data_IF_219724394160
#
_entry.id   IF_219724394160
#
_cell.length_a   1.000
_cell.length_b   1.000
_cell.length_c   1.000
_cell.angle_alpha   90.00
_cell.angle_beta   90.00
_cell.angle_gamma   90.00
#
_symmetry.space_group_name_H-M   'P 1'
#
loop_
_entity.id
_entity.type
_entity.pdbx_description
1 polymer ?
#
# COMPACT_ATOMS: atom_id res chain seq x y z
N UNK A 1 8.54 -1.47 -16.82
CA UNK A 1 7.33 -1.95 -16.08
C UNK A 1 7.16 -1.05 -14.72
N UNK A 2 6.16 -0.13 -14.88
CA UNK A 2 5.74 0.60 -14.12
C UNK A 2 4.57 0.37 -13.12
N UNK A 3 5.45 0.12 -11.34
CA UNK A 3 4.69 -0.36 -10.53
C UNK A 3 4.32 0.77 -9.89
N UNK A 4 2.69 1.08 -10.13
CA UNK A 4 1.97 2.26 -9.44
C UNK A 4 2.23 1.71 -7.73
N UNK A 5 2.17 2.99 -6.97
CA UNK A 5 2.11 2.45 -5.71
C UNK A 5 1.10 2.62 -5.23
N UNK A 6 0.58 1.44 -5.06
CA UNK A 6 -0.64 1.11 -3.94
C UNK A 6 -0.33 1.97 -2.46
N UNK A 7 -1.54 2.29 -1.67
CA UNK A 7 -1.44 1.48 -0.44
C UNK A 7 -0.90 0.30 0.23
N UNK A 8 0.13 0.11 -0.25
CA UNK A 8 1.35 -0.96 0.23
C UNK A 8 1.61 -0.90 1.23
N UNK A 9 1.39 -2.31 2.47
CA UNK A 9 1.48 -2.73 3.92
C UNK A 9 2.83 -3.40 3.70
N UNK A 10 3.77 -2.98 4.15
CA UNK A 10 5.09 -3.37 4.26
C UNK A 10 5.01 -4.00 5.65
N UNK A 11 5.13 -5.20 5.61
CA UNK A 11 4.88 -6.30 6.90
C UNK A 11 6.53 -6.37 6.85
N UNK A 12 7.61 -6.33 8.18
CA UNK A 12 8.81 -6.24 8.28
C UNK A 12 9.02 -6.85 9.20
N UNK A 13 9.96 -7.70 9.31
CA UNK A 13 10.24 -8.64 10.97
C UNK A 13 10.85 -7.64 11.57
N UNK A 14 10.94 -8.08 12.84
CA UNK A 14 10.94 -6.86 13.68
C UNK A 14 12.64 -6.87 14.13
N UNK A 15 13.39 -5.81 14.02
CA UNK A 15 14.65 -5.05 13.90
C UNK A 15 14.60 -4.53 15.53
N UNK A 16 15.87 -4.80 15.92
CA UNK A 16 16.86 -4.46 16.67
C UNK A 16 17.66 -3.13 16.16
N UNK A 17 16.70 -1.80 16.48
CA UNK A 17 17.26 -0.55 15.97
C UNK A 17 18.42 0.14 16.49
N UNK A 18 19.81 -0.51 15.79
CA UNK A 18 20.89 -0.07 16.21
C UNK A 18 22.16 0.27 15.23
N UNK A 19 21.89 0.04 13.74
CA UNK A 19 22.61 0.58 12.47
C UNK A 19 21.81 0.71 11.48
N UNK A 20 22.44 2.15 10.89
CA UNK A 20 21.85 1.87 8.86
C UNK A 20 22.83 0.52 8.36
N UNK A 21 21.57 -0.56 8.36
CA UNK A 21 22.37 -1.44 7.75
C UNK A 21 22.23 -0.97 5.72
N UNK A 22 23.55 -0.72 5.31
CA UNK A 22 23.65 -1.53 3.92
C UNK A 22 23.50 -2.55 3.52
N UNK A 23 22.88 -3.02 2.59
CA UNK A 23 22.78 -4.57 2.09
C UNK A 23 23.78 -4.20 0.79
N UNK A 24 24.12 -5.06 0.82
CA UNK A 24 25.01 -5.66 -0.89
C UNK A 24 24.53 -5.77 -1.79
N UNK A 25 23.26 -6.73 -1.23
CA UNK A 25 22.25 -7.62 -2.18
C UNK A 25 20.85 -7.44 -1.61
N UNK A 26 19.88 -7.56 -2.76
CA UNK A 26 18.77 -7.30 -2.89
C UNK A 26 17.96 -8.51 -3.50
N UNK A 27 17.52 -9.74 -2.68
CA UNK A 27 16.70 -10.63 -3.39
C UNK A 27 15.35 -10.35 -3.24
N UNK A 28 14.67 -10.17 -4.29
CA UNK A 28 13.02 -9.46 -5.24
C UNK A 28 12.58 -10.66 -5.46
N UNK A 29 11.48 -11.49 -5.20
CA UNK A 29 10.27 -12.34 -5.13
C UNK A 29 8.59 -11.22 -5.54
N UNK A 30 8.30 -11.93 -6.55
CA UNK A 30 7.09 -11.36 -6.74
C UNK A 30 6.52 -12.43 -6.66
N UNK A 31 5.41 -13.00 -5.87
CA UNK A 31 4.00 -14.17 -5.75
C UNK A 31 3.28 -13.74 -6.82
N UNK A 32 2.49 -12.63 -7.78
CA UNK A 32 1.32 -12.45 -8.57
C UNK A 32 1.83 -13.28 -9.75
N UNK A 33 0.94 -14.69 -9.90
CA UNK A 33 1.16 -15.42 -11.19
C UNK A 33 1.96 -16.53 -11.10
N UNK A 34 2.79 -16.26 -9.93
CA UNK A 34 4.08 -17.35 -9.90
C UNK A 34 4.09 -18.30 -9.13
N UNK A 35 3.36 -19.74 -10.05
CA UNK A 35 3.33 -20.88 -9.14
C UNK A 35 4.24 -21.44 -8.91
N UNK A 36 5.49 -20.83 -9.40
CA UNK A 36 7.03 -22.07 -9.13
C UNK A 36 7.37 -21.43 -7.94
N UNK A 37 7.21 -20.45 -8.00
CA UNK A 37 7.62 -19.65 -6.36
C UNK A 37 6.82 -19.93 -5.17
N UNK A 38 5.76 -19.57 -5.63
CA UNK A 38 4.60 -20.15 -5.03
C UNK A 38 4.80 -21.86 -3.65
N UNK A 39 5.19 -22.70 -4.85
CA UNK A 39 5.23 -23.87 -4.61
C UNK A 39 6.46 -24.41 -3.16
N UNK A 40 7.74 -23.06 -3.28
CA UNK A 40 8.41 -23.59 -2.11
C UNK A 40 8.52 -23.43 -1.18
N UNK A 41 7.03 -22.51 -1.05
CA UNK A 41 6.19 -22.21 0.71
C UNK A 41 5.29 -24.10 0.82
N UNK A 42 4.86 -24.53 -0.43
CA UNK A 42 3.64 -25.86 -0.14
C UNK A 42 4.58 -26.82 0.55
N UNK A 43 5.51 -27.28 0.62
CA UNK A 43 6.26 -28.52 1.15
C UNK A 43 6.29 -28.74 2.49
N UNK A 44 6.95 -27.30 3.26
CA UNK A 44 7.01 -27.40 4.70
C UNK A 44 7.57 -25.57 5.25
N UNK A 45 7.57 -25.66 6.02
CA UNK A 45 8.07 -24.49 6.98
C UNK A 45 9.19 -24.62 6.90
N UNK A 46 10.67 -25.27 6.80
CA UNK A 46 12.00 -25.37 6.82
C UNK A 46 12.77 -24.02 6.32
N UNK A 47 13.26 -23.07 6.68
CA UNK A 47 13.25 -21.82 6.34
C UNK A 47 15.09 -22.15 5.90
N UNK A 48 15.59 -22.84 6.48
CA UNK A 48 16.62 -23.02 5.56
C UNK A 48 16.69 -23.63 4.35
N UNK A 49 15.49 -24.50 4.14
CA UNK A 49 15.20 -25.29 2.61
C UNK A 49 14.92 -24.17 1.88
N UNK A 50 13.46 -23.03 2.28
CA UNK A 50 13.13 -22.17 1.78
C UNK A 50 14.10 -21.44 1.19
N UNK A 51 15.00 -20.57 2.25
CA UNK A 51 16.47 -19.51 2.12
C UNK A 51 17.31 -20.24 0.75
N UNK A 52 17.55 -21.32 0.85
CA UNK A 52 18.50 -22.47 -0.24
C UNK A 52 17.49 -22.39 -1.87
N UNK A 53 16.56 -22.75 -1.50
CA UNK A 53 15.63 -23.12 -3.07
C UNK A 53 15.22 -21.39 -3.68
N UNK A 54 14.94 -20.64 -2.66
CA UNK A 54 14.80 -18.68 -3.28
C UNK A 54 16.24 -18.51 -3.73
N UNK A 55 17.23 -18.73 -3.02
CA UNK A 55 18.49 -18.39 -3.61
C UNK A 55 19.02 -18.85 -5.03
N UNK A 56 19.46 -20.81 -4.54
CA UNK A 56 19.72 -20.94 -5.30
C UNK A 56 18.95 -21.42 -6.83
N UNK A 57 17.68 -20.96 -6.81
CA UNK A 57 16.85 -21.58 -7.85
C UNK A 57 16.29 -20.42 -8.70
N UNK A 58 15.79 -19.43 -7.95
CA UNK A 58 15.00 -18.40 -8.34
C UNK A 58 16.16 -17.26 -8.40
N UNK A 59 17.07 -16.55 -7.27
CA UNK A 59 17.89 -15.43 -6.88
C UNK A 59 19.00 -15.88 -8.23
N UNK A 60 19.14 -17.02 -8.13
CA UNK A 60 20.59 -17.28 -8.70
C UNK A 60 22.08 -17.35 -8.05
N UNK A 61 21.95 -16.84 -6.98
CA UNK A 61 22.96 -16.54 -5.83
C UNK A 61 22.81 -16.66 -4.43
N UNK A 62 23.40 -16.91 -3.33
CA UNK A 62 23.77 -17.30 -2.11
C UNK A 62 22.25 -15.93 -1.32
N UNK A 63 21.55 -16.48 -0.83
CA UNK A 63 20.95 -15.65 0.41
C UNK A 63 21.47 -15.46 2.07
N UNK A 64 22.91 -14.19 1.87
CA UNK A 64 23.25 -14.56 3.23
C UNK A 64 22.90 -13.69 4.34
N UNK A 65 22.63 -14.11 5.88
CA UNK A 65 21.99 -13.23 6.16
C UNK A 65 22.82 -11.96 7.00
N UNK A 66 22.18 -10.97 6.58
CA UNK A 66 22.51 -9.93 7.11
C UNK A 66 23.65 -9.07 5.99
N UNK A 67 23.67 -9.59 4.71
CA UNK A 67 24.28 -9.19 3.37
C UNK A 67 23.28 -8.82 2.95
N UNK A 68 22.26 -9.70 2.56
CA UNK A 68 21.35 -9.78 1.74
C UNK A 68 20.06 -9.71 2.51
N UNK A 69 19.40 -8.53 1.61
CA UNK A 69 17.63 -8.27 1.77
C UNK A 69 17.02 -8.78 0.93
N UNK A 70 16.14 -9.55 1.38
CA UNK A 70 14.81 -10.55 1.05
C UNK A 70 13.21 -9.32 0.92
N UNK A 71 12.96 -9.47 -0.15
CA UNK A 71 11.72 -8.43 -0.65
C UNK A 71 10.59 -9.99 -1.10
N UNK A 72 9.54 -9.37 -0.52
CA UNK A 72 8.58 -10.82 -1.35
C UNK A 72 7.75 -9.60 -1.50
N UNK A 73 7.25 -9.25 -2.67
CA UNK A 73 6.42 -8.50 -3.31
C UNK A 73 4.79 -9.59 -3.56
N UNK A 74 4.05 -8.58 -3.30
CA UNK A 74 2.36 -9.32 -3.71
C UNK A 74 1.93 -11.11 -2.93
N UNK A 75 2.72 -10.58 -1.17
CA UNK A 75 2.58 -11.55 -0.77
C UNK A 75 1.43 -12.34 -0.07
N UNK A 76 0.66 -11.53 -0.60
CA UNK A 76 -1.16 -11.59 -0.38
C UNK A 76 -1.68 -13.19 -1.07
N UNK A 77 -1.10 -13.17 -2.58
CA UNK A 77 -1.09 -14.48 -3.84
C UNK A 77 -0.33 -15.47 -3.01
N UNK A 78 0.55 -15.68 -2.07
CA UNK A 78 1.08 -16.90 -1.25
C UNK A 78 0.51 -16.78 0.39
N UNK A 79 -0.72 -17.21 0.54
CA UNK A 79 -0.89 -17.40 1.81
C UNK A 79 0.32 -18.37 3.08
N UNK A 80 0.95 -19.22 2.39
CA UNK A 80 1.55 -20.27 2.78
C UNK A 80 3.04 -19.43 3.49
N UNK A 81 3.91 -18.25 2.57
CA UNK A 81 4.69 -17.49 2.54
C UNK A 81 4.64 -16.77 3.89
N UNK A 82 3.09 -16.16 4.08
CA UNK A 82 3.21 -15.09 5.10
C UNK A 82 2.90 -15.96 6.30
N UNK A 83 2.14 -17.33 6.49
CA UNK A 83 2.51 -18.44 7.85
C UNK A 83 4.04 -18.54 7.69
N UNK A 84 5.05 -18.57 6.65
CA UNK A 84 6.13 -19.00 6.89
C UNK A 84 7.39 -17.89 7.52
N UNK A 85 6.54 -16.35 7.57
CA UNK A 85 7.44 -15.53 8.30
C UNK A 85 7.60 -15.40 9.92
N UNK A 86 6.58 -16.22 10.77
CA UNK A 86 7.34 -16.46 11.73
C UNK A 86 8.44 -17.27 11.81
N UNK A 87 8.54 -18.71 11.19
CA UNK A 87 9.68 -19.54 11.56
C UNK A 87 11.03 -18.70 10.54
N UNK A 88 10.87 -17.46 9.89
CA UNK A 88 11.88 -16.92 9.54
C UNK A 88 12.53 -16.09 10.56
N UNK A 89 11.54 -15.47 11.37
CA UNK A 89 11.68 -15.08 12.41
C UNK A 89 12.75 -15.91 13.66
N UNK A 90 12.14 -16.81 14.18
CA UNK A 90 12.04 -18.13 14.83
C UNK A 90 13.75 -18.32 14.83
N UNK A 91 13.99 -19.24 13.66
CA UNK A 91 14.93 -19.86 13.25
C UNK A 91 16.23 -19.09 12.31
N UNK A 92 16.09 -18.12 11.78
CA UNK A 92 16.16 -17.50 10.75
C UNK A 92 16.89 -15.55 11.44
N UNK A 93 17.00 -15.68 12.95
CA UNK A 93 15.99 -14.00 12.89
C UNK A 93 17.51 -12.81 12.28
N UNK A 94 18.72 -13.45 11.79
CA UNK A 94 19.48 -12.48 11.37
C UNK A 94 19.60 -12.27 9.85
N UNK A 95 18.69 -13.22 8.85
CA UNK A 95 18.04 -12.52 7.91
C UNK A 95 17.07 -11.60 7.72
N UNK A 96 17.00 -10.67 7.00
CA UNK A 96 16.17 -9.03 6.86
C UNK A 96 15.21 -9.90 6.01
N UNK A 97 14.00 -9.35 6.43
CA UNK A 97 12.35 -9.88 5.04
C UNK A 97 11.93 -8.44 4.65
N UNK A 98 11.36 -7.87 4.19
CA UNK A 98 10.27 -7.17 3.73
C UNK A 98 9.52 -7.81 3.09
N UNK A 99 8.25 -8.00 3.37
CA UNK A 99 6.90 -8.36 2.72
C UNK A 99 5.97 -6.83 2.35
N UNK A 100 6.26 -6.85 1.13
CA UNK A 100 5.02 -6.02 0.52
C UNK A 100 3.38 -6.75 0.03
N UNK A 101 2.25 -5.86 0.50
CA UNK A 101 1.16 -6.37 -0.29
C UNK A 101 0.10 -5.18 -0.13
N UNK A 102 -0.76 -5.13 -1.08
CA UNK A 102 -1.79 -3.91 -1.17
C UNK A 102 -3.13 -4.53 -0.32
N UNK A 103 -3.28 -5.41 -0.18
CA UNK A 103 -4.68 -6.37 0.26
C UNK A 103 -4.59 -7.40 1.11
N UNK A 104 -3.63 -7.51 1.95
CA UNK A 104 -3.30 -8.24 2.84
C UNK A 104 -4.17 -8.44 4.05
N UNK A 105 -4.43 -7.40 4.55
CA UNK A 105 -5.97 -7.36 5.34
C UNK A 105 -7.53 -7.99 4.69
N UNK A 106 -7.66 -8.42 3.43
CA UNK A 106 -8.47 -8.81 2.79
C UNK A 106 -7.95 -10.60 2.46
N UNK A 107 -6.82 -10.40 2.20
CA UNK A 107 -6.19 -11.96 1.89
C UNK A 107 -6.62 -13.01 2.85
N UNK A 108 -5.83 -12.19 4.12
CA UNK A 108 -6.26 -12.88 5.42
C UNK A 108 -7.12 -13.53 6.05
N UNK A 109 -8.84 -13.43 5.09
CA UNK A 109 -9.70 -13.54 5.79
C UNK A 109 -10.55 -14.61 4.96
N UNK A 110 -9.74 -15.04 3.73
CA UNK A 110 -10.50 -16.21 2.98
C UNK A 110 -9.82 -17.87 3.37
N UNK A 111 -9.09 -17.62 4.06
CA UNK A 111 -8.64 -19.00 4.47
C UNK A 111 -7.74 -19.21 6.09
N UNK A 112 -7.89 -20.35 6.42
CA UNK A 112 -7.66 -20.35 7.88
C UNK A 112 -6.48 -20.34 8.12
N UNK A 113 -5.40 -19.14 7.35
CA UNK A 113 -4.13 -18.53 7.66
C UNK A 113 -3.86 -18.22 8.81
N UNK A 114 -3.49 -18.11 9.88
CA UNK A 114 -3.17 -17.29 10.93
C UNK A 114 -2.03 -16.52 11.02
N UNK A 115 -2.11 -15.28 11.01
CA UNK A 115 -1.62 -14.31 10.37
C UNK A 115 -0.20 -14.41 11.82
N UNK A 116 0.87 -14.14 11.89
CA UNK A 116 2.64 -14.61 12.56
C UNK A 116 2.16 -13.02 13.59
N UNK A 117 1.19 -12.72 14.61
CA UNK A 117 0.99 -11.68 15.02
C UNK A 117 2.12 -12.00 16.23
N UNK A 118 2.80 -10.75 16.58
CA UNK A 118 3.68 -10.26 17.27
C UNK A 118 5.41 -10.80 16.74
N UNK A 119 5.10 -11.58 15.30
CA UNK A 119 6.58 -11.70 14.97
C UNK A 119 6.79 -10.88 13.45
N UNK A 120 5.94 -10.27 13.26
CA UNK A 120 5.97 -9.08 12.22
C UNK A 120 5.88 -7.91 12.73
N UNK A 121 6.55 -6.44 12.10
CA UNK A 121 5.74 -5.15 11.91
C UNK A 121 5.43 -4.82 10.87
N UNK A 122 4.55 -3.79 11.30
CA UNK A 122 3.72 -3.57 10.05
C UNK A 122 4.20 -1.52 10.15
N UNK A 123 4.27 -1.60 8.57
CA UNK A 123 4.47 -0.15 7.92
C UNK A 123 2.97 -0.10 6.77
N UNK A 124 2.47 0.97 7.28
CA UNK A 124 1.38 1.25 5.88
C UNK A 124 1.82 2.27 5.57
N UNK A 125 2.22 1.98 4.07
CA UNK A 125 2.51 3.11 3.11
C UNK A 125 1.73 4.26 2.46
N UNK A 126 1.49 5.33 2.34
CA UNK A 126 0.90 6.39 2.22
C UNK A 126 1.04 6.98 0.71
N UNK A 127 0.30 7.72 0.09
CA UNK A 127 0.79 8.57 -0.94
C UNK A 127 1.40 9.77 -0.18
N UNK A 128 2.52 10.24 -0.64
CA UNK A 128 3.23 11.42 -0.77
C UNK A 128 2.58 12.49 -0.03
N UNK A 129 2.73 12.65 1.07
CA UNK A 129 2.55 14.27 2.04
C UNK A 129 2.69 15.47 0.67
N UNK A 130 2.20 16.52 1.35
CA UNK A 130 2.15 18.36 0.16
C UNK A 130 4.01 18.41 0.79
N UNK A 131 3.88 18.14 1.87
CA UNK A 131 5.45 17.97 2.13
C UNK A 131 6.46 17.35 0.96
N UNK A 132 6.44 16.67 0.94
CA UNK A 132 6.95 15.23 0.06
C UNK A 132 7.29 15.56 -1.27
N UNK A 133 5.82 15.96 -1.65
CA UNK A 133 5.58 16.78 -2.92
C UNK A 133 6.39 17.61 -3.65
N UNK A 134 6.47 19.33 -2.29
CA UNK A 134 6.83 20.32 -2.34
C UNK A 134 8.65 19.57 -2.62
N UNK A 135 8.65 18.86 -1.77
CA UNK A 135 10.22 18.61 -2.15
C UNK A 135 10.91 17.80 -3.13
N UNK A 136 10.18 17.37 -3.97
CA UNK A 136 9.75 16.27 -4.97
C UNK A 136 10.21 17.58 -6.09
N UNK A 137 9.29 18.14 -5.86
CA UNK A 137 9.16 19.37 -7.13
C UNK A 137 10.21 20.49 -7.07
N UNK A 138 11.23 20.50 -6.49
CA UNK A 138 12.27 21.28 -6.32
C UNK A 138 12.50 22.67 -5.55
N UNK A 139 11.35 22.57 -4.21
CA UNK A 139 10.38 23.30 -3.54
C UNK A 139 11.13 23.37 -1.84
N UNK A 140 11.80 22.53 -1.78
CA UNK A 140 12.11 21.91 -0.47
C UNK A 140 13.05 23.17 0.66
N UNK A 141 13.60 24.32 -0.10
CA UNK A 141 14.00 25.62 0.12
C UNK A 141 12.65 26.63 1.04
N UNK A 142 11.92 25.99 0.87
CA UNK A 142 10.30 26.58 1.21
C UNK A 142 9.92 26.12 2.53
N UNK A 143 9.61 24.89 2.31
CA UNK A 143 9.75 23.74 3.62
C UNK A 143 10.66 23.63 4.66
N UNK A 144 11.63 24.44 4.37
CA UNK A 144 12.76 24.19 5.59
C UNK A 144 12.79 25.57 5.93
N UNK A 145 12.70 26.35 5.28
CA UNK A 145 12.16 27.94 5.74
C UNK A 145 11.27 28.02 6.89
N UNK A 146 9.75 27.74 6.28
CA UNK A 146 8.70 27.54 6.71
C UNK A 146 8.98 26.96 8.33
N UNK A 147 9.11 26.03 8.34
CA UNK A 147 9.62 24.64 8.97
C UNK A 147 10.55 25.84 10.85
N UNK A 148 11.29 26.51 10.48
CA UNK A 148 12.15 27.52 11.13
C UNK A 148 11.31 28.68 11.60
N UNK A 149 10.12 28.84 10.99
CA UNK A 149 9.17 30.33 11.17
C UNK A 149 9.15 29.82 12.75
N UNK A 150 8.98 30.97 13.78
CA UNK A 150 8.15 30.36 15.00
C UNK A 150 6.63 30.94 14.25
N UNK A 151 5.55 30.11 15.30
CA UNK A 151 4.34 29.94 15.04
C UNK A 151 3.42 31.21 15.09
N UNK A 152 4.31 32.16 16.22
CA UNK A 152 3.64 33.52 16.06
C UNK A 152 3.77 34.34 15.22
N UNK A 153 4.78 34.27 14.31
CA UNK A 153 5.06 35.51 13.19
C UNK A 153 3.98 34.94 11.64
N UNK A 154 3.58 35.90 11.41
CA UNK A 154 2.55 35.47 9.95
C UNK A 154 4.08 35.33 9.00
N UNK A 155 3.32 34.40 7.76
CA UNK A 155 4.33 33.73 7.24
C UNK A 155 4.58 34.92 5.71
N UNK A 156 5.79 35.31 5.78
CA UNK A 156 6.07 36.26 4.89
C UNK A 156 5.25 35.98 3.19
N UNK A 157 5.16 36.93 2.62
CA UNK A 157 4.97 36.69 0.84
C UNK A 157 5.44 36.14 0.00
N UNK A 158 6.78 36.21 0.23
CA UNK A 158 7.61 35.13 0.06
C UNK A 158 7.82 34.23 -0.16
N UNK A 159 7.05 33.39 1.08
CA UNK A 159 7.14 32.04 0.86
C UNK A 159 5.43 31.33 0.53
N UNK A 160 4.91 32.21 0.88
CA UNK A 160 3.21 32.80 0.75
C UNK A 160 2.91 32.10 -1.24
N UNK A 161 3.32 32.86 -2.08
CA UNK A 161 3.04 33.26 -3.11
C UNK A 161 3.72 31.60 -3.73
N UNK A 162 4.65 31.24 -3.65
CA UNK A 162 5.18 30.02 -3.77
C UNK A 162 4.60 28.83 -3.88
N UNK A 163 4.32 28.41 -2.03
CA UNK A 163 3.91 27.61 -1.65
C UNK A 163 2.69 27.39 -1.77
N UNK A 164 1.32 28.82 -2.06
CA UNK A 164 -0.13 28.40 -3.10
C UNK A 164 0.19 27.87 -4.18
N UNK A 165 1.46 28.29 -4.86
CA UNK A 165 1.24 27.38 -6.26
C UNK A 165 1.39 25.99 -5.51
N UNK A 166 2.50 25.47 -5.38
CA UNK A 166 2.47 24.28 -5.17
C UNK A 166 1.10 23.79 -4.27
N UNK A 167 0.49 24.21 -3.54
CA UNK A 167 -0.86 23.66 -3.24
C UNK A 167 -1.45 23.56 -3.92
N UNK A 168 -2.14 24.51 -5.27
CA UNK A 168 -2.49 24.49 -6.20
C UNK A 168 -2.23 23.52 -7.32
N UNK A 169 -0.55 23.16 -7.68
CA UNK A 169 -0.13 22.07 -7.78
C UNK A 169 -0.86 20.22 -7.00
N UNK A 170 -0.33 20.55 -6.08
CA UNK A 170 -0.65 19.27 -5.26
C UNK A 170 -2.11 18.89 -5.24
N UNK A 171 -3.23 19.30 -5.40
CA UNK A 171 -4.24 19.62 -5.14
C UNK A 171 -5.37 18.77 -6.75
N UNK A 172 -4.19 19.11 -7.81
CA UNK A 172 -4.19 18.50 -8.74
C UNK A 172 -3.70 17.06 -9.50
N UNK A 173 -2.26 17.13 -9.20
CA UNK A 173 -1.15 15.89 -9.14
C UNK A 173 -1.63 14.60 -7.72
N UNK A 174 -2.19 15.43 -7.15
CA UNK A 174 -2.29 14.52 -5.72
C UNK A 174 -0.73 14.27 -5.22
N UNK A 175 -1.04 13.31 -4.00
CA UNK A 175 0.52 12.49 -3.91
C UNK A 175 0.77 11.00 -4.44
N UNK A 176 0.36 10.58 -5.18
CA UNK A 176 0.01 9.29 -5.48
C UNK A 176 1.30 9.08 -6.70
N UNK A 177 3.25 8.91 -6.18
CA UNK A 177 4.31 8.86 -6.48
C UNK A 177 4.75 9.01 -8.00
N UNK A 178 3.82 8.00 -8.77
CA UNK A 178 3.68 8.00 -10.16
C UNK A 178 3.20 8.86 -11.08
N UNK A 179 2.68 10.28 -10.20
CA UNK A 179 1.96 10.91 -10.80
C UNK A 179 2.62 12.30 -10.50
N UNK A 180 3.24 11.97 -9.10
CA UNK A 180 4.43 12.70 -9.01
C UNK A 180 5.61 12.74 -9.95
N UNK A 181 5.90 11.93 -9.75
CA UNK A 181 7.28 11.98 -10.73
C UNK A 181 7.56 12.39 -12.39
N UNK A 182 6.01 12.10 -12.94
CA UNK A 182 5.35 12.55 -14.23
C UNK A 182 5.12 14.08 -14.28
N UNK A 183 4.91 14.61 -12.89
CA UNK A 183 4.88 16.02 -12.88
C UNK A 183 6.14 16.67 -12.53
N UNK A 184 7.26 16.34 -11.58
CA UNK A 184 8.39 16.41 -12.21
C UNK A 184 9.07 16.70 -13.02
N UNK A 185 8.71 15.67 -14.00
CA UNK A 185 9.46 15.38 -15.09
C UNK A 185 9.01 16.40 -16.14
N UNK A 186 7.35 16.65 -16.63
CA UNK A 186 6.91 16.88 -17.54
C UNK A 186 6.33 18.94 -17.07
N UNK A 187 5.90 18.47 -16.01
CA UNK A 187 5.12 19.57 -15.41
C UNK A 187 3.72 19.82 -16.39
N UNK A 188 3.29 18.62 -16.68
CA UNK A 188 2.49 18.79 -18.03
C UNK A 188 0.94 18.34 -16.80
N UNK A 189 -0.41 19.11 -17.10
CA UNK A 189 -1.18 18.83 -16.04
C UNK A 189 -2.14 17.16 -17.06
N UNK A 190 -1.99 17.34 -18.22
CA UNK A 190 -2.52 16.21 -19.38
C UNK A 190 -1.76 15.13 -19.16
N UNK A 191 -0.81 15.05 -19.08
CA UNK A 191 0.17 13.92 -19.15
C UNK A 191 -0.19 13.53 -17.39
N UNK A 192 -0.07 13.98 -16.25
CA UNK A 192 -0.71 13.64 -14.76
C UNK A 192 -1.90 13.19 -14.97
N UNK A 193 -3.07 13.77 -15.56
CA UNK A 193 -4.48 12.67 -15.86
C UNK A 193 -4.67 11.64 -16.13
N UNK A 194 -3.31 11.21 -17.60
CA UNK A 194 -3.52 10.46 -18.06
C UNK A 194 -3.26 9.12 -17.49
N UNK A 195 -2.62 9.73 -16.29
CA UNK A 195 -1.57 8.45 -15.16
C UNK A 195 -2.49 8.36 -14.60
N UNK A 196 -3.47 9.43 -13.63
CA UNK A 196 -4.16 9.14 -12.64
C UNK A 196 -5.23 8.29 -13.09
N UNK A 197 -5.61 8.60 -14.89
CA UNK A 197 -7.05 7.85 -14.85
C UNK A 197 -6.66 5.99 -15.07
N UNK A 198 -5.46 5.95 -15.85
CA UNK A 198 -4.67 4.79 -15.91
C UNK A 198 -5.06 4.09 -14.47
N UNK A 199 -4.37 4.54 -13.14
CA UNK A 199 -4.28 4.56 -12.01
C UNK A 199 -5.66 4.06 -11.34
N UNK A 200 -6.76 4.67 -11.50
CA UNK A 200 -7.90 4.29 -10.97
C UNK A 200 -8.76 3.59 -12.18
N UNK A 201 -8.42 3.10 -12.91
CA UNK A 201 -8.67 1.79 -13.84
C UNK A 201 -8.03 0.39 -13.46
N UNK A 202 -6.50 0.58 -13.24
CA UNK A 202 -6.19 -0.60 -12.58
C UNK A 202 -6.78 -0.72 -11.35
N UNK A 203 -6.64 -0.05 -10.07
CA UNK A 203 -7.94 0.07 -8.94
C UNK A 203 -8.54 -0.76 -9.20
N UNK A 204 -9.87 -0.61 -9.91
CA UNK A 204 -11.19 -1.08 -10.28
C UNK A 204 -11.03 -2.75 -10.61
N UNK A 205 -9.92 -3.01 -11.56
CA UNK A 205 -9.60 -4.24 -12.33
C UNK A 205 -9.21 -5.11 -11.12
N UNK A 206 -8.40 -4.55 -10.34
CA UNK A 206 -7.77 -5.20 -8.77
C UNK A 206 -8.68 -6.17 -7.82
N UNK A 207 -9.84 -5.09 -8.06
CA UNK A 207 -11.27 -5.45 -7.06
C UNK A 207 -11.46 -7.15 -7.67
N UNK A 208 -11.18 -7.47 -8.82
CA UNK A 208 -12.06 -8.63 -9.44
C UNK A 208 -10.83 -9.89 -8.96
N UNK A 209 -9.61 -9.63 -8.33
CA UNK A 209 -8.22 -10.77 -8.33
C UNK A 209 -8.40 -11.50 -7.13
N UNK A 210 -9.29 -10.65 -6.18
CA UNK A 210 -9.03 -10.91 -4.54
C UNK A 210 -10.39 -11.22 -3.92
N UNK A 211 -11.37 -11.18 -5.04
CA UNK A 211 -12.93 -11.49 -4.37
C UNK A 211 -13.80 -12.13 -5.34
N UNK A 212 -15.16 -12.68 -4.97
CA UNK A 212 -15.59 -13.50 -5.56
C UNK A 212 -16.58 -12.34 -6.47
N UNK A 213 -16.92 -13.29 -8.00
CA UNK A 213 -18.02 -12.88 -8.60
C UNK A 213 -18.52 -11.98 -7.97
N UNK A 214 -19.70 -12.35 -7.46
CA UNK A 214 -20.78 -10.99 -6.90
C UNK A 214 -20.09 -9.94 -6.37
N UNK A 215 -19.65 -10.11 -4.82
CA UNK A 215 -18.52 -8.71 -4.31
C UNK A 215 -17.90 -7.80 -5.55
N UNK A 216 -17.03 -8.94 -6.30
CA UNK A 216 -15.95 -7.91 -7.02
C UNK A 216 -17.36 -6.75 -8.37
N UNK A 217 -18.43 -7.23 -8.80
CA UNK A 217 -19.75 -6.76 -9.08
C UNK A 217 -20.11 -5.56 -8.28
N UNK A 218 -20.32 -5.96 -7.20
CA UNK A 218 -21.00 -4.97 -6.37
C UNK A 218 -19.90 -3.74 -5.79
N UNK A 219 -18.69 -4.35 -5.31
CA UNK A 219 -17.37 -2.96 -5.13
C UNK A 219 -17.30 -2.28 -6.68
N UNK A 220 -16.96 -3.22 -7.68
CA UNK A 220 -17.44 -2.32 -8.45
C UNK A 220 -18.46 -0.68 -9.12
N UNK A 221 -19.71 -1.31 -8.19
CA UNK A 221 -20.71 -0.34 -8.54
C UNK A 221 -20.88 0.99 -7.64
N UNK A 222 -20.08 0.30 -6.41
CA UNK A 222 -19.49 1.40 -5.39
C UNK A 222 -18.60 2.23 -6.08
N UNK A 223 -17.71 1.81 -6.36
CA UNK A 223 -16.72 2.35 -6.92
C UNK A 223 -16.99 3.62 -7.58
N UNK A 224 -17.66 3.18 -8.73
CA UNK A 224 -18.11 4.04 -9.87
C UNK A 224 -18.87 5.17 -8.82
N UNK A 225 -19.99 5.10 -8.08
CA UNK A 225 -21.01 6.36 -7.74
C UNK A 225 -20.01 6.82 -6.85
N UNK A 226 -18.51 6.63 -6.04
CA UNK A 226 -17.69 7.14 -5.22
C UNK A 226 -17.99 9.00 -5.78
N UNK A 227 -17.50 8.71 -7.09
CA UNK A 227 -17.41 10.80 -7.56
C UNK A 227 -18.81 11.68 -7.60
N UNK A 228 -19.72 10.70 -7.62
CA UNK A 228 -21.22 11.28 -7.44
C UNK A 228 -21.06 11.65 -6.27
N UNK A 229 -21.26 10.94 -5.82
CA UNK A 229 -21.58 10.93 -3.89
C UNK A 229 -21.20 11.94 -3.29
N UNK A 230 -19.41 11.94 -3.42
CA UNK A 230 -18.59 13.25 -3.15
C UNK A 230 -18.75 14.52 -3.29
N UNK A 231 -19.53 14.47 -4.95
CA UNK A 231 -19.93 15.95 -5.37
C UNK A 231 -21.14 16.11 -4.84
N UNK A 232 -22.14 15.91 -4.08
CA UNK A 232 -23.03 16.11 -3.12
C UNK A 232 -22.92 16.46 -1.69
N UNK A 233 -23.33 18.19 -1.47
CA UNK A 233 -23.12 18.79 -0.69
C UNK A 233 -23.66 17.86 0.84
N UNK A 234 -24.24 16.30 0.85
CA UNK A 234 -24.12 16.00 2.19
C UNK A 234 -23.36 14.76 2.23
N UNK A 235 -22.20 14.70 3.38
CA UNK A 235 -21.25 13.59 3.85
C UNK A 235 -21.74 12.44 3.73
N UNK A 236 -22.72 12.26 4.10
CA UNK A 236 -23.81 10.56 4.31
C UNK A 236 -23.25 10.07 2.74
N UNK A 237 -22.88 8.87 2.55
CA UNK A 237 -22.79 7.75 2.18
C UNK A 237 -24.43 7.22 1.60
N UNK A 238 -24.61 7.30 0.62
CA UNK A 238 -26.55 6.79 0.56
C UNK A 238 -26.65 5.72 -0.83
N UNK A 239 -26.66 4.49 -0.06
CA UNK A 239 -26.60 3.33 -0.73
C UNK A 239 -27.77 2.91 -1.03
N UNK A 240 -28.85 3.68 -1.65
CA UNK A 240 -30.26 3.24 -2.25
C UNK A 240 -29.90 3.99 -3.23
N UNK A 241 -28.73 4.76 -4.01
CA UNK A 241 -28.77 5.41 -5.43
C UNK A 241 -27.79 4.28 -6.23
N UNK A 242 -26.90 3.50 -5.32
CA UNK A 242 -26.07 2.74 -6.43
C UNK A 242 -27.44 1.27 -6.83
N UNK A 243 -28.22 1.92 -7.47
CA UNK A 243 -29.10 0.77 -8.57
C UNK A 243 -30.13 -0.05 -7.13
N UNK A 244 -31.28 -0.06 -7.42
CA UNK A 244 -32.25 -1.12 -7.10
C UNK A 244 -32.26 -2.55 -7.31
N UNK A 245 -31.04 -3.09 -6.76
CA UNK A 245 -31.06 -4.79 -6.38
C UNK A 245 -30.80 -5.16 -5.20
N UNK A 246 -31.73 -6.34 -5.12
CA UNK A 246 -32.10 -7.04 -3.51
C UNK A 246 -31.25 -7.18 -2.60
N UNK A 247 -29.48 -7.02 -2.97
CA UNK A 247 -28.79 -7.44 -2.37
C UNK A 247 -27.97 -6.35 -1.50
N UNK A 248 -28.43 -4.97 -1.63
CA UNK A 248 -28.26 -3.51 -0.65
C UNK A 248 -28.83 -3.67 0.33
N UNK A 249 -30.36 -4.59 0.61
CA UNK A 249 -30.75 -4.68 1.93
C UNK A 249 -29.73 -5.08 3.50
N UNK A 250 -28.89 -6.12 3.22
CA UNK A 250 -28.00 -6.98 3.80
C UNK A 250 -26.95 -6.31 4.42
N UNK A 251 -26.27 -5.33 3.14
CA UNK A 251 -25.50 -4.47 4.00
C UNK A 251 -25.52 -3.00 5.12
N UNK A 252 -26.51 -2.48 4.31
CA UNK A 252 -27.79 -1.61 5.47
C UNK A 252 -27.68 -2.21 6.89
N UNK A 253 -27.70 -3.34 7.00
CA UNK A 253 -28.84 -4.07 8.60
C UNK A 253 -27.02 -4.33 9.04
N UNK A 254 -26.30 -4.71 8.46
CA UNK A 254 -24.87 -4.93 9.10
C UNK A 254 -24.10 -3.83 9.48
N UNK A 255 -24.23 -2.30 8.83
CA UNK A 255 -24.04 -1.30 9.23
C UNK A 255 -24.83 -0.46 10.66
N UNK A 256 -26.05 -1.08 9.96
CA UNK A 256 -26.66 -0.51 11.32
C UNK A 256 -26.35 -1.29 12.63
N UNK A 257 -25.97 -2.37 12.47
CA UNK A 257 -25.46 -2.76 13.95
C UNK A 257 -24.00 -2.69 14.53
N UNK A 258 -23.08 -2.00 13.38
CA UNK A 258 -21.99 -1.65 14.16
C UNK A 258 -22.01 -0.24 14.59
N UNK A 259 -23.07 0.47 13.93
CA UNK A 259 -22.87 1.58 14.27
C UNK A 259 -23.72 1.88 16.48
N UNK A 260 -24.16 1.15 16.23
CA UNK A 260 -25.25 0.98 17.66
C UNK A 260 -24.41 0.30 18.79
N UNK A 261 -23.12 -0.59 18.14
CA UNK A 261 -22.36 -1.00 19.08
C UNK A 261 -21.02 -0.08 19.44
N UNK A 262 -21.28 1.30 18.93
CA UNK A 262 -20.33 2.11 18.71
C UNK A 262 -20.78 3.15 20.18
N UNK A 263 -22.00 3.36 20.24
CA UNK A 263 -23.06 4.59 20.86
C UNK A 263 -23.01 3.89 22.41
N UNK A 264 -22.27 2.87 22.72
CA UNK A 264 -23.02 1.87 23.86
C UNK A 264 -21.47 2.17 24.77
N UNK A 265 -20.29 2.59 23.81
CA UNK A 265 -18.66 2.59 24.71
C UNK A 265 -18.54 4.12 24.73
N UNK A 266 -19.46 4.72 25.09
CA UNK A 266 -19.34 6.48 25.47
C UNK A 266 -20.15 6.55 27.20
#
# INVERSE_FOLDING_TARGET
>A
MQQGNYKKRITCKKWSRKRPLFFENMAYFNFDGNAGLQSVFEYDFDVKRIVDELGSIIYGDTIEPGRTLVVFDDIQDCPRAIQSLKYFCENMPKLHIIAAGSLLGVALRQEGVSFPVGKVDRIDMYPMSFEEFVNADGGGKYIDGVCKLRCEREIPELYTVSLEKYLKNYYIVGGMPEAVQVWVDTHDYSAVEEVQDRILRDYADDFGKHTNADTANKVRLIWNAIPSQIARDNNKFIFSHVKQGRGLKILRMRWSGLSAQASRIN
#
